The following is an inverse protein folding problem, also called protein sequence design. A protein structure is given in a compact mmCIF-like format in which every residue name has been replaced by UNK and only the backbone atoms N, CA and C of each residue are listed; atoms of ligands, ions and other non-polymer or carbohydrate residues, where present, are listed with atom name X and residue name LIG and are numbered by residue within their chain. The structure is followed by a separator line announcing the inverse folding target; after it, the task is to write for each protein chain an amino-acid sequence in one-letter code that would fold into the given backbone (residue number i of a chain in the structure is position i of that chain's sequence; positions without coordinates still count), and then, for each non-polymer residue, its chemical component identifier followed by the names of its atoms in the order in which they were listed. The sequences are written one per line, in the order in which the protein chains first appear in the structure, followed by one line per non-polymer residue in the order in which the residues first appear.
data_IF_369634839582
#
_entry.id   IF_369634839582
#
_cell.length_a   1.000
_cell.length_b   1.000
_cell.length_c   1.000
_cell.angle_alpha   90.00
_cell.angle_beta   90.00
_cell.angle_gamma   90.00
#
_symmetry.space_group_name_H-M   'P 1'
#
loop_
_entity.id
_entity.type
_entity.pdbx_description
1 polymer ?
#
# COMPACT_ATOMS: atom_id res chain seq x y z
N UNK A 1 -17.43 -19.52 -6.68
CA UNK A 1 -16.66 -18.73 -7.37
C UNK A 1 -16.71 -17.80 -6.76
N UNK A 2 -16.01 -17.34 -5.82
CA UNK A 2 -15.88 -15.70 -6.14
C UNK A 2 -15.07 -15.45 -6.82
N UNK A 3 -15.80 -14.35 -8.17
CA UNK A 3 -15.30 -14.07 -9.12
C UNK A 3 -14.60 -12.56 -8.50
N UNK A 4 -13.04 -12.64 -8.00
CA UNK A 4 -12.30 -12.05 -7.26
C UNK A 4 -11.78 -11.14 -8.44
N UNK A 5 -11.69 -9.98 -8.52
CA UNK A 5 -10.81 -8.92 -9.70
C UNK A 5 -9.51 -9.25 -9.67
N UNK A 6 -8.75 -9.64 -10.67
CA UNK A 6 -7.60 -9.77 -10.48
C UNK A 6 -6.40 -9.00 -9.37
N UNK A 7 -6.66 -8.20 -9.63
CA UNK A 7 -6.09 -6.87 -8.68
C UNK A 7 -6.79 -6.58 -7.94
N UNK A 8 -6.44 -6.39 -6.27
CA UNK A 8 -7.52 -5.34 -5.60
C UNK A 8 -6.00 -5.27 -4.28
N UNK A 9 -6.69 -3.51 -4.15
CA UNK A 9 -6.16 -3.01 -3.58
C UNK A 9 -6.77 -2.23 -2.63
N UNK A 10 -6.88 -2.30 -1.29
CA UNK A 10 -6.95 -2.31 -0.10
C UNK A 10 -6.37 -0.93 1.09
N UNK A 11 -6.68 0.09 1.47
CA UNK A 11 -5.87 1.22 1.99
C UNK A 11 -6.38 0.96 3.50
N UNK A 12 -5.95 0.79 4.24
CA UNK A 12 -6.77 0.81 5.89
C UNK A 12 -6.15 1.52 6.65
N UNK A 13 -6.31 1.89 7.57
CA UNK A 13 -5.18 2.44 8.80
C UNK A 13 -5.80 2.09 10.19
N UNK A 14 -4.46 2.11 11.03
CA UNK A 14 -4.24 1.59 12.16
C UNK A 14 -5.75 1.81 13.34
N UNK A 15 -6.16 1.59 14.13
CA UNK A 15 -7.34 1.72 14.61
C UNK A 15 -7.13 3.01 15.61
N UNK A 16 -6.01 3.79 15.89
CA UNK A 16 -5.14 4.32 16.77
C UNK A 16 -5.70 6.20 15.70
N UNK A 17 -5.99 5.75 14.42
CA UNK A 17 -6.18 6.84 13.48
C UNK A 17 -8.04 7.29 13.50
N UNK A 18 -8.24 8.51 13.21
CA UNK A 18 -9.44 8.90 13.60
C UNK A 18 -10.55 8.83 12.71
N UNK A 19 -11.76 8.25 13.09
CA UNK A 19 -12.72 7.32 11.72
C UNK A 19 -12.68 8.75 10.80
N UNK A 20 -12.66 10.35 11.22
CA UNK A 20 -12.66 11.19 10.19
C UNK A 20 -11.89 10.77 9.22
N UNK A 21 -10.61 10.28 9.33
CA UNK A 21 -9.43 9.61 8.26
C UNK A 21 -9.79 9.17 7.45
N UNK A 22 -11.35 8.44 7.33
CA UNK A 22 -12.21 7.69 6.41
C UNK A 22 -11.88 7.94 5.02
N UNK A 23 -12.50 9.39 4.59
CA UNK A 23 -12.83 9.82 3.66
C UNK A 23 -11.38 9.65 2.54
N UNK A 24 -10.41 10.21 3.29
CA UNK A 24 -8.99 10.23 3.01
C UNK A 24 -8.82 8.68 2.53
N UNK A 25 -9.03 7.69 3.27
CA UNK A 25 -8.52 6.20 2.99
C UNK A 25 -8.98 5.91 1.52
N UNK A 26 -10.32 6.38 1.40
CA UNK A 26 -11.38 6.00 0.36
C UNK A 26 -10.95 6.59 -0.69
N UNK A 27 -9.89 8.17 -0.51
CA UNK A 27 -9.44 9.03 -1.61
C UNK A 27 -8.29 8.04 -2.24
N UNK A 28 -7.87 7.81 -1.44
CA UNK A 28 -6.07 7.23 -1.94
C UNK A 28 -6.36 5.92 -2.20
N UNK A 29 -7.26 5.41 -1.97
CA UNK A 29 -7.88 3.97 -2.32
C UNK A 29 -7.90 3.88 -3.74
N UNK A 30 -8.98 4.69 -4.00
CA UNK A 30 -9.62 5.36 -5.38
C UNK A 30 -8.47 5.71 -6.58
N UNK A 31 -7.44 6.59 -6.19
CA UNK A 31 -6.50 7.15 -6.68
C UNK A 31 -5.30 5.92 -7.07
N UNK A 32 -5.11 5.28 -6.44
CA UNK A 32 -4.22 3.85 -6.34
C UNK A 32 -4.55 3.59 -7.39
N UNK A 33 -6.08 2.78 -7.08
CA UNK A 33 -6.78 1.61 -8.35
C UNK A 33 -6.92 2.03 -9.62
N UNK A 34 -7.33 3.93 -9.64
CA UNK A 34 -6.91 4.51 -11.14
C UNK A 34 -5.70 4.71 -11.55
N UNK A 35 -4.64 4.36 -10.98
CA UNK A 35 -2.89 4.68 -11.41
C UNK A 35 -3.11 3.22 -12.05
N UNK A 36 -3.08 2.20 -11.31
CA UNK A 36 -2.87 0.77 -12.01
C UNK A 36 -4.44 0.04 -13.24
N UNK A 37 -5.42 0.87 -12.84
CA UNK A 37 -6.09 1.04 -14.30
C UNK A 37 -5.74 1.70 -15.75
N UNK A 38 -4.92 3.27 -15.37
CA UNK A 38 -3.86 3.45 -15.92
C UNK A 38 -2.86 2.54 -16.76
N UNK A 39 -2.34 1.86 -15.74
CA UNK A 39 -1.06 1.12 -16.32
C UNK A 39 -1.71 -0.02 -16.89
N UNK A 40 -3.20 -0.28 -16.95
CA UNK A 40 -3.24 -1.47 -17.37
C UNK A 40 -3.08 -2.78 -16.82
N UNK A 41 -2.73 -2.52 -15.23
CA UNK A 41 -2.84 -3.67 -14.36
C UNK A 41 -3.68 -4.47 -14.76
N UNK A 42 -4.97 -4.83 -14.57
CA UNK A 42 -6.19 -4.86 -14.57
C UNK A 42 -6.49 -5.84 -15.95
N UNK A 43 -6.00 -5.84 -16.55
CA UNK A 43 -6.10 -5.96 -18.55
C UNK A 43 -4.65 -7.41 -18.24
N UNK A 44 -4.15 -7.66 -17.12
CA UNK A 44 -3.25 -8.66 -16.76
C UNK A 44 -4.11 -10.11 -15.93
N UNK A 45 -4.49 -10.57 -16.85
CA UNK A 45 -4.84 -11.78 -16.15
C UNK A 45 -4.50 -12.88 -15.61
N UNK A 46 -2.94 -12.48 -15.98
CA UNK A 46 -1.54 -13.85 -15.76
C UNK A 46 -1.46 -13.67 -14.23
N UNK A 47 -1.52 -12.53 -13.68
CA UNK A 47 -1.23 -12.37 -11.89
C UNK A 47 -2.67 -12.14 -11.14
N UNK A 48 -2.71 -12.85 -9.84
CA UNK A 48 -3.90 -11.89 -9.22
C UNK A 48 -2.83 -11.30 -7.87
N UNK A 49 -3.04 -10.21 -7.82
CA UNK A 49 -2.52 -9.34 -6.89
C UNK A 49 -3.05 -8.41 -5.69
N UNK A 50 -2.87 -8.74 -4.70
CA UNK A 50 -3.85 -8.50 -3.48
C UNK A 50 -2.86 -7.36 -2.23
N UNK A 51 -3.43 -6.24 -2.37
CA UNK A 51 -2.61 -5.35 -1.40
C UNK A 51 -3.32 -5.14 -0.40
N UNK A 52 -3.11 -4.66 0.94
CA UNK A 52 -3.25 -4.55 2.35
C UNK A 52 -2.53 -3.44 2.57
N UNK A 53 -2.96 -2.12 2.12
CA UNK A 53 -1.90 -1.04 2.59
C UNK A 53 -2.36 -0.43 4.44
N UNK A 54 -1.87 -0.34 5.44
CA UNK A 54 -1.95 0.01 6.88
C UNK A 54 -1.07 1.53 6.80
N UNK A 55 -1.84 2.34 7.03
CA UNK A 55 -1.44 3.26 7.34
C UNK A 55 -1.29 3.52 8.67
N UNK A 56 0.12 3.39 9.86
CA UNK A 56 0.66 3.80 11.01
C UNK A 56 1.54 5.13 11.43
N UNK A 57 0.89 5.42 12.46
CA UNK A 57 1.94 6.28 12.94
C UNK A 57 3.82 6.08 12.14
N UNK A 58 4.12 5.37 13.25
CA UNK A 58 5.34 5.25 12.83
C UNK A 58 5.60 3.48 12.82
N UNK A 59 6.94 3.50 12.00
CA UNK A 59 7.09 1.14 12.25
C UNK A 59 7.50 1.35 12.89
N UNK A 60 8.12 1.89 13.95
CA UNK A 60 8.65 1.28 15.50
C UNK A 60 7.33 1.03 16.40
N UNK A 61 6.21 1.30 15.67
CA UNK A 61 5.16 0.70 16.75
C UNK A 61 4.11 -1.01 15.90
N UNK A 62 5.44 -0.99 15.35
CA UNK A 62 5.05 -2.66 14.56
C UNK A 62 6.15 -3.17 14.25
N UNK A 63 7.22 -2.99 15.68
CA UNK A 63 8.46 -3.54 15.72
C UNK A 63 8.35 -5.04 16.02
N UNK A 64 7.64 -5.19 16.57
CA UNK A 64 7.78 -7.25 17.03
C UNK A 64 7.00 -7.53 15.73
N UNK A 65 6.55 -6.98 14.86
CA UNK A 65 5.28 -7.92 13.86
C UNK A 65 6.98 -7.64 12.99
N UNK A 66 7.37 -6.33 12.70
CA UNK A 66 8.59 -6.52 11.61
C UNK A 66 9.81 -7.52 11.82
N UNK A 67 9.94 -7.90 13.23
CA UNK A 67 10.83 -9.06 13.92
C UNK A 67 10.55 -10.26 13.54
N UNK A 68 9.27 -10.49 13.55
CA UNK A 68 8.56 -12.36 14.00
C UNK A 68 8.56 -12.47 11.98
N UNK A 69 8.41 -12.12 11.14
CA UNK A 69 8.23 -12.31 9.74
C UNK A 69 9.05 -11.70 8.87
N UNK A 70 9.02 -12.10 7.66
CA UNK A 70 10.28 -11.81 6.64
C UNK A 70 9.71 -10.49 6.03
N UNK A 71 9.99 -9.32 6.76
CA UNK A 71 9.51 -7.65 6.44
C UNK A 71 10.52 -7.57 5.77
N UNK A 72 10.24 -6.55 4.89
CA UNK A 72 11.19 -5.82 3.94
C UNK A 72 11.28 -4.39 4.66
N UNK A 73 11.73 -3.42 5.20
CA UNK A 73 11.82 -2.66 5.46
C UNK A 73 12.64 -1.55 4.98
N UNK A 74 11.95 -0.20 4.63
CA UNK A 74 12.13 0.74 4.21
C UNK A 74 12.12 1.66 4.76
N UNK A 75 13.09 3.58 4.53
CA UNK A 75 12.59 4.91 5.06
C UNK A 75 11.01 4.88 4.55
N UNK A 76 10.14 4.95 5.50
CA UNK A 76 9.08 5.22 5.72
C UNK A 76 7.94 4.12 5.13
N UNK A 77 8.24 2.96 4.99
CA UNK A 77 7.52 1.84 4.74
C UNK A 77 7.78 0.13 5.47
N UNK A 78 6.90 -0.12 5.46
CA UNK A 78 7.60 -1.63 5.79
C UNK A 78 6.70 -2.55 4.65
N UNK A 79 7.19 -3.85 3.65
CA UNK A 79 5.97 -4.51 3.44
C UNK A 79 6.65 -6.42 3.64
N UNK A 80 5.20 -7.08 3.63
CA UNK A 80 5.69 -8.55 3.34
C UNK A 80 4.40 -9.05 3.02
N UNK A 81 5.11 -10.34 2.37
CA UNK A 81 4.17 -11.02 1.32
C UNK A 81 3.58 -12.58 2.38
N UNK A 82 1.95 -12.44 2.41
CA UNK A 82 1.43 -13.09 3.41
C UNK A 82 1.46 -14.66 2.35
N UNK A 83 1.66 -15.22 2.30
CA UNK A 83 1.45 -16.23 1.68
C UNK A 83 -0.18 -17.42 1.80
N UNK A 84 -0.36 -17.10 3.06
CA UNK A 84 -1.79 -18.05 3.55
C UNK A 84 -2.93 -17.18 3.39
N UNK A 85 -2.63 -15.63 2.63
CA UNK A 85 -3.58 -14.83 2.00
C UNK A 85 -3.59 -14.23 0.70
N UNK A 86 -2.39 -14.83 0.03
CA UNK A 86 -1.88 -14.64 -1.30
C UNK A 86 -1.72 -12.76 -1.84
N UNK A 87 -1.60 -12.30 -0.40
CA UNK A 87 -1.43 -11.00 -0.17
C UNK A 87 -0.35 -10.12 0.20
N UNK A 88 -0.08 -8.70 -0.43
CA UNK A 88 0.97 -8.25 0.18
C UNK A 88 0.25 -7.25 1.87
N UNK A 89 1.19 -7.42 2.36
CA UNK A 89 1.11 -6.38 3.57
C UNK A 89 1.76 -5.28 3.60
N UNK A 90 1.36 -4.39 3.88
CA UNK A 90 1.95 -3.10 3.99
C UNK A 90 1.70 -1.69 4.78
N UNK A 91 3.34 -1.68 5.65
CA UNK A 91 2.47 -0.62 6.85
C UNK A 91 3.28 0.43 6.27
N UNK A 92 2.47 2.06 5.89
CA UNK A 92 3.08 2.66 5.41
C UNK A 92 3.40 3.75 6.75
N UNK A 93 4.26 4.55 7.34
CA UNK A 93 4.24 5.13 8.39
C UNK A 93 3.83 6.65 7.71
N UNK A 94 3.56 7.68 8.78
CA UNK A 94 2.88 9.12 8.56
C UNK A 94 3.50 10.08 9.31
N UNK A 95 3.94 9.77 10.53
CA UNK A 95 4.65 10.52 11.95
C UNK A 95 5.54 11.82 11.37
N UNK A 96 6.72 11.24 10.45
CA UNK A 96 7.49 11.28 9.76
C UNK A 96 7.31 12.85 9.13
N UNK A 97 6.08 12.50 7.97
CA UNK A 97 5.54 13.33 6.92
C UNK A 97 4.81 14.50 7.64
N UNK A 98 4.17 14.22 9.02
CA UNK A 98 3.73 15.62 9.75
C UNK A 98 4.74 16.61 10.15
N UNK A 99 6.10 16.10 10.62
CA UNK A 99 7.18 16.84 10.87
C UNK A 99 8.17 17.75 10.16
N UNK A 100 7.32 17.65 8.30
CA UNK A 100 8.35 17.75 7.50
C UNK A 100 7.42 19.17 6.63
N UNK A 101 5.89 18.82 7.55
CA UNK A 101 4.93 19.94 6.31
C UNK A 101 4.32 19.69 5.24
N UNK A 102 3.38 20.91 4.74
CA UNK A 102 2.81 20.55 3.25
C UNK A 102 3.06 19.74 2.38
N UNK A 103 2.12 18.71 2.18
CA UNK A 103 2.43 17.45 1.27
C UNK A 103 2.21 16.19 1.37
N UNK A 104 1.68 16.15 2.74
CA UNK A 104 1.36 14.59 3.58
C UNK A 104 0.86 13.73 2.58
N UNK A 105 -0.10 14.09 1.73
CA UNK A 105 -1.08 12.98 0.56
C UNK A 105 -0.10 12.69 -0.52
N UNK A 106 0.88 13.41 -1.08
CA UNK A 106 2.02 13.52 -2.19
C UNK A 106 2.38 12.73 -1.38
N UNK A 107 3.03 12.50 -0.26
CA UNK A 107 3.99 11.36 0.17
C UNK A 107 3.35 10.16 0.61
N UNK A 108 2.35 10.43 1.45
CA UNK A 108 1.84 8.87 1.10
C UNK A 108 1.70 8.02 -0.32
N UNK A 109 1.03 8.52 -1.15
CA UNK A 109 0.72 8.72 -2.78
C UNK A 109 2.07 7.92 -3.42
N UNK A 110 3.19 8.51 -2.58
CA UNK A 110 4.83 8.05 -3.39
C UNK A 110 4.62 6.62 -2.35
N UNK A 111 5.04 6.73 -0.98
CA UNK A 111 4.92 5.18 -0.29
C UNK A 111 4.25 4.04 -1.05
N UNK A 112 2.86 4.61 -0.95
CA UNK A 112 1.95 3.51 -1.44
C UNK A 112 2.77 2.87 -3.45
N UNK A 113 2.85 3.86 -4.22
CA UNK A 113 3.06 3.28 -5.48
C UNK A 113 5.28 2.86 -5.76
N UNK A 114 5.35 3.23 -4.12
CA UNK A 114 6.57 2.58 -4.13
C UNK A 114 6.70 0.83 -3.93
N UNK A 115 5.45 0.87 -3.04
CA UNK A 115 5.60 -0.72 -2.69
C UNK A 115 4.55 -1.41 -3.49
N UNK A 116 3.83 -0.92 -4.25
CA UNK A 116 2.90 -1.20 -5.31
C UNK A 116 3.86 -1.54 -7.10
N UNK A 117 5.11 -0.67 -7.17
CA UNK A 117 5.95 -0.85 -7.96
C UNK A 117 7.03 -1.69 -7.33
N UNK A 118 7.22 -2.31 -6.89
CA UNK A 118 8.46 -3.19 -6.23
C UNK A 118 7.42 -4.57 -6.35
N UNK A 119 6.61 -5.06 -6.33
CA UNK A 119 5.60 -6.02 -6.49
C UNK A 119 5.47 -6.03 -8.28
N UNK A 120 4.56 -4.96 -8.58
CA UNK A 120 4.36 -5.16 -9.72
C UNK A 120 5.47 -5.43 -11.09
N UNK A 121 6.63 -5.06 -10.51
CA UNK A 121 8.01 -4.91 -11.08
C UNK A 121 8.57 -6.79 -11.21
N UNK A 122 8.47 -7.37 -10.26
CA UNK A 122 8.52 -9.10 -10.09
C UNK A 122 7.52 -9.68 -11.20
N UNK A 123 6.47 -8.92 -11.26
CA UNK A 123 5.60 -9.37 -12.41
C UNK A 123 5.46 -8.97 -13.05
N UNK A 124 6.61 -8.17 -13.88
CA UNK A 124 6.14 -7.83 -15.31
C UNK A 124 5.54 -6.51 -15.35
N UNK A 125 4.73 -5.91 -14.40
CA UNK A 125 3.88 -5.09 -14.73
C UNK A 125 4.39 -3.03 -14.57
N UNK A 126 3.59 -2.19 -15.85
CA UNK A 126 3.81 -0.66 -15.77
C UNK A 126 3.59 -0.15 -14.32
N UNK A 127 5.17 0.57 -13.99
CA UNK A 127 4.79 1.24 -13.13
C UNK A 127 4.09 2.34 -13.30
N UNK A 128 3.35 2.69 -11.90
CA UNK A 128 2.39 3.49 -11.41
C UNK A 128 3.42 4.58 -11.14
N UNK A 129 2.82 6.09 -11.32
CA UNK A 129 3.09 7.21 -10.81
C UNK A 129 1.99 8.03 -9.85
N UNK A 130 3.22 8.80 -9.17
CA UNK A 130 2.73 9.34 -7.73
C UNK A 130 1.98 10.99 -7.86
N UNK A 131 2.30 11.21 -8.98
CA UNK A 131 1.37 12.35 -9.93
C UNK A 131 -0.07 12.83 -9.46
#
# INVERSE_FOLDING_TARGET
MQQGFPITITITADDRFSSSLKPLLAKLEMWINFQALKADWYGKEDHVLTFDFNLVRTLDEKAEQLISESWIVEPGYAYHYENSRLMTIAFIAVDDLLERGTGIELEIKSRLVAVANLIGQQHGLIALIAA
#
